data_IF_565197487132
#
_entry.id   IF_565197487132
#
_cell.length_a   1.000
_cell.length_b   1.000
_cell.length_c   1.000
_cell.angle_alpha   90.00
_cell.angle_beta   90.00
_cell.angle_gamma   90.00
#
_symmetry.space_group_name_H-M   'P 1'
#
loop_
_entity.id
_entity.type
_entity.pdbx_description
1 polymer ?
#
# COMPACT_ATOMS: atom_id res chain seq x y z
N UNK A 1 2.08 9.02 -14.18
CA UNK A 1 2.45 7.86 -15.49
C UNK A 1 0.42 7.86 -16.15
N UNK A 2 0.08 8.87 -17.05
CA UNK A 2 -0.74 8.67 -17.55
C UNK A 2 -1.02 7.55 -18.85
N UNK A 3 -0.64 6.79 -19.17
CA UNK A 3 -0.06 5.83 -20.01
C UNK A 3 -0.64 4.15 -19.80
N UNK A 4 -0.71 4.27 -18.82
CA UNK A 4 -1.17 2.97 -18.08
C UNK A 4 -2.81 2.49 -17.67
N UNK A 5 -3.60 3.75 -18.34
CA UNK A 5 -5.08 3.36 -17.95
C UNK A 5 -5.82 2.65 -18.94
N UNK A 6 -5.27 1.98 -20.12
CA UNK A 6 -5.60 1.12 -20.82
C UNK A 6 -5.57 -0.41 -20.30
N UNK A 7 -4.34 -0.78 -19.87
CA UNK A 7 -3.50 -1.64 -18.98
C UNK A 7 -4.58 -1.84 -17.92
N UNK A 8 -4.85 -0.84 -17.22
CA UNK A 8 -5.70 -1.12 -15.85
C UNK A 8 -6.75 -1.00 -15.85
N UNK A 9 -7.33 -1.08 -17.00
CA UNK A 9 -8.68 -1.20 -17.77
C UNK A 9 -9.00 -3.16 -17.73
N UNK A 10 -7.38 -3.17 -18.29
CA UNK A 10 -7.44 -4.57 -18.79
C UNK A 10 -7.35 -5.49 -17.77
N UNK A 11 -7.04 -4.74 -16.46
CA UNK A 11 -6.70 -5.81 -15.50
C UNK A 11 -7.88 -6.42 -14.44
N UNK A 12 -8.46 -5.27 -14.55
CA UNK A 12 -9.84 -4.94 -13.79
C UNK A 12 -11.04 -5.59 -14.09
N UNK A 13 -11.00 -5.60 -15.50
CA UNK A 13 -12.25 -6.64 -16.30
C UNK A 13 -11.44 -8.24 -16.09
N UNK A 14 -9.92 -8.43 -16.27
CA UNK A 14 -9.79 -9.68 -16.08
C UNK A 14 -9.86 -10.47 -14.71
N UNK A 15 -9.69 -9.68 -13.37
CA UNK A 15 -9.53 -9.96 -11.90
C UNK A 15 -11.04 -9.29 -11.44
N UNK A 16 -11.79 -9.39 -12.25
CA UNK A 16 -13.11 -9.08 -11.43
C UNK A 16 -12.74 -7.97 -10.62
N UNK A 17 -12.21 -6.73 -10.90
CA UNK A 17 -11.72 -5.43 -9.28
C UNK A 17 -12.74 -4.81 -9.63
N UNK A 18 -13.12 -3.62 -8.49
CA UNK A 18 -13.60 -2.43 -8.21
C UNK A 18 -13.23 -1.17 -9.54
N UNK A 19 -14.17 -1.37 -10.27
CA UNK A 19 -14.22 0.05 -11.24
C UNK A 19 -13.48 0.90 -11.00
N UNK A 20 -12.37 1.33 -10.11
CA UNK A 20 -11.16 2.50 -10.07
C UNK A 20 -10.76 3.24 -10.96
N UNK A 21 -10.82 4.45 -11.53
CA UNK A 21 -10.37 5.09 -12.55
C UNK A 21 -8.65 4.73 -12.32
N UNK A 22 -7.78 4.79 -13.33
CA UNK A 22 -6.70 4.65 -13.27
C UNK A 22 -5.83 5.75 -12.62
N UNK A 23 -6.58 7.18 -13.04
CA UNK A 23 -5.78 8.53 -11.85
C UNK A 23 -6.68 8.74 -10.77
N UNK A 24 -7.41 7.84 -10.21
CA UNK A 24 -7.70 7.77 -8.88
C UNK A 24 -7.41 6.92 -8.16
N UNK A 25 -6.45 5.38 -8.62
CA UNK A 25 -5.81 4.68 -8.31
C UNK A 25 -4.95 4.96 -7.31
N UNK A 26 -3.82 5.96 -7.71
CA UNK A 26 -2.91 6.35 -7.15
C UNK A 26 -2.19 7.36 -7.14
N UNK A 27 -1.92 7.88 -6.43
CA UNK A 27 -1.25 9.56 -5.94
C UNK A 27 0.18 9.37 -6.76
N UNK A 28 0.62 9.37 -8.05
CA UNK A 28 2.51 9.24 -8.16
C UNK A 28 3.10 9.66 -7.90
N UNK A 29 2.83 11.03 -7.98
CA UNK A 29 3.43 12.32 -7.39
C UNK A 29 3.54 12.14 -5.86
N UNK A 30 3.11 11.53 -5.02
CA UNK A 30 3.36 11.34 -3.61
C UNK A 30 4.86 9.93 -3.53
N UNK A 31 4.25 9.11 -4.47
CA UNK A 31 5.08 8.05 -4.57
C UNK A 31 6.62 8.20 -4.97
N UNK A 32 6.55 9.51 -5.97
CA UNK A 32 7.73 9.86 -6.33
C UNK A 32 8.40 10.81 -5.50
N UNK A 33 7.80 11.61 -4.78
CA UNK A 33 8.16 12.59 -3.79
C UNK A 33 9.01 11.93 -2.39
N UNK A 34 7.98 10.96 -2.10
CA UNK A 34 8.78 9.71 -1.16
C UNK A 34 9.83 8.95 -0.95
N UNK A 35 10.13 8.15 -2.28
CA UNK A 35 10.84 7.30 -3.30
C UNK A 35 12.55 7.83 -3.20
N UNK A 36 11.90 9.66 -3.93
CA UNK A 36 13.13 10.19 -4.58
C UNK A 36 13.62 10.92 -3.44
N UNK A 37 13.02 10.84 -2.12
CA UNK A 37 14.02 11.76 -0.95
C UNK A 37 15.14 11.24 -0.86
N UNK A 38 16.64 11.99 -0.29
CA UNK A 38 17.95 11.70 -0.49
C UNK A 38 18.08 11.09 0.96
N UNK A 39 17.02 11.26 2.17
CA UNK A 39 17.57 10.69 3.62
C UNK A 39 16.15 10.34 4.22
N UNK A 40 16.45 9.65 5.05
CA UNK A 40 15.88 9.45 5.97
C UNK A 40 14.64 9.92 6.66
N UNK A 41 13.69 9.39 6.50
CA UNK A 41 12.70 10.47 7.90
C UNK A 41 11.93 9.42 8.80
N UNK A 42 12.50 9.75 9.76
CA UNK A 42 11.96 9.04 10.56
C UNK A 42 11.27 9.66 12.21
N UNK A 43 10.62 9.72 12.96
CA UNK A 43 10.21 9.72 14.18
C UNK A 43 10.18 9.30 15.68
N UNK A 44 10.78 10.35 16.96
CA UNK A 44 10.82 9.29 17.80
C UNK A 44 9.67 9.26 18.64
N UNK A 45 9.38 8.29 19.08
CA UNK A 45 8.05 7.48 19.73
C UNK A 45 8.31 7.26 21.36
N UNK A 46 9.23 8.14 21.78
CA UNK A 46 9.36 7.59 23.47
C UNK A 46 8.46 8.67 23.78
N UNK A 47 8.24 9.81 23.50
CA UNK A 47 6.87 10.51 24.49
C UNK A 47 5.71 9.78 24.50
N UNK A 48 5.11 8.77 23.60
CA UNK A 48 4.22 8.26 23.21
C UNK A 48 4.30 6.78 24.29
N UNK A 49 5.57 6.00 24.14
CA UNK A 49 6.01 4.98 25.03
C UNK A 49 5.64 5.57 26.30
N UNK A 50 6.69 6.87 27.19
CA UNK A 50 6.22 7.17 28.35
C UNK A 50 4.94 7.65 28.91
N UNK A 51 4.49 7.45 27.70
CA UNK A 51 2.64 8.05 28.15
C UNK A 51 1.86 7.10 28.27
N UNK A 52 2.47 5.25 27.71
CA UNK A 52 1.55 3.98 28.15
C UNK A 52 1.08 3.76 26.68
N UNK A 53 1.22 4.22 25.74
CA UNK A 53 0.79 4.01 24.74
C UNK A 53 1.95 2.75 23.58
N UNK A 54 2.03 1.59 24.35
CA UNK A 54 2.84 0.16 23.81
C UNK A 54 2.10 -0.22 22.77
N UNK A 55 1.23 -0.45 21.75
CA UNK A 55 0.67 -0.92 21.18
C UNK A 55 1.41 -0.29 19.62
N UNK A 56 2.29 0.52 19.68
CA UNK A 56 2.90 0.81 18.78
C UNK A 56 4.17 0.50 18.09
N UNK A 57 4.26 -1.04 18.80
CA UNK A 57 5.31 -1.55 18.27
C UNK A 57 4.61 -2.91 17.08
N UNK A 58 5.10 -2.34 16.17
CA UNK A 58 5.02 -2.73 14.56
C UNK A 58 6.25 -3.20 13.87
N UNK A 59 6.48 -4.59 13.27
CA UNK A 59 7.54 -4.96 12.08
C UNK A 59 6.33 -4.31 10.76
N UNK A 60 7.56 -3.48 10.17
CA UNK A 60 6.86 -2.02 9.24
C UNK A 60 6.31 -3.91 7.97
N UNK A 61 7.28 -4.75 7.44
CA UNK A 61 6.93 -5.82 6.58
C UNK A 61 6.12 -6.71 6.78
N UNK A 62 5.81 -7.21 8.20
CA UNK A 62 4.11 -7.48 8.25
C UNK A 62 2.93 -6.22 8.18
N UNK A 63 3.05 -5.01 8.05
CA UNK A 63 1.95 -4.41 7.66
C UNK A 63 2.11 -4.09 6.49
N UNK A 64 3.19 -4.02 5.63
CA UNK A 64 3.03 -3.67 4.41
C UNK A 64 2.29 -5.11 3.75
N UNK A 65 2.39 -6.51 4.32
CA UNK A 65 1.54 -7.52 3.69
C UNK A 65 0.15 -7.59 4.39
N UNK A 66 0.12 -7.22 5.01
CA UNK A 66 -1.64 -7.17 5.92
C UNK A 66 -1.85 -5.70 4.80
N UNK A 67 -1.63 -4.54 4.59
CA UNK A 67 -1.83 -4.16 3.73
C UNK A 67 -2.36 -4.61 2.09
N UNK A 68 -1.30 -5.35 1.91
CA UNK A 68 -1.48 -5.57 0.20
C UNK A 68 -2.97 -7.18 0.55
N UNK A 69 -2.72 -7.68 1.27
CA UNK A 69 -3.90 -8.41 1.75
C UNK A 69 -5.05 -8.05 1.85
N UNK A 70 -5.06 -6.44 2.43
CA UNK A 70 -6.50 -6.37 3.12
C UNK A 70 -7.05 -5.37 1.11
N UNK A 71 -6.30 -5.05 0.61
CA UNK A 71 -6.70 -3.99 -0.24
C UNK A 71 -6.96 -5.17 -1.93
N UNK A 72 -6.73 -6.36 -1.60
CA UNK A 72 -6.46 -7.85 -2.43
C UNK A 72 -8.46 -8.15 -2.30
N UNK A 73 -8.53 -8.22 -0.38
CA UNK A 73 -9.86 -8.57 -0.39
C UNK A 73 -10.81 -7.69 -0.55
N UNK A 74 -10.18 -6.63 -0.15
CA UNK A 74 -11.21 -5.42 -0.92
C UNK A 74 -11.98 -5.25 -2.61
N UNK A 75 -11.09 -6.57 -3.13
CA UNK A 75 -11.01 -6.43 -4.73
C UNK A 75 -10.28 -4.88 -5.37
N UNK A 76 -9.63 -4.06 -4.59
CA UNK A 76 -9.07 -3.42 -5.17
C UNK A 76 -7.66 -3.50 -5.96
N UNK A 77 -7.04 -4.59 -5.71
CA UNK A 77 -5.56 -4.75 -6.63
C UNK A 77 -6.08 -6.67 -6.85
N UNK A 78 -5.76 -6.92 -7.63
CA UNK A 78 -5.45 -8.58 -8.07
C UNK A 78 -4.81 -9.57 -6.66
N UNK A 79 -5.63 -10.44 -6.89
CA UNK A 79 -5.10 -11.51 -5.07
C UNK A 79 -4.05 -12.42 -5.60
N UNK A 80 -2.53 -12.12 -5.68
CA UNK A 80 -1.21 -12.91 -6.39
C UNK A 80 -1.16 -13.76 -4.93
N UNK A 81 -1.09 -15.24 -5.35
CA UNK A 81 -0.36 -15.92 -4.25
C UNK A 81 1.20 -15.83 -3.57
N UNK A 82 1.82 -14.80 -3.74
CA UNK A 82 2.95 -14.31 -3.10
C UNK A 82 1.84 -13.25 -1.55
N UNK A 83 1.37 -12.80 -2.17
CA UNK A 83 0.47 -12.12 -0.93
C UNK A 83 -0.41 -12.66 0.08
N UNK A 84 -0.67 -14.24 -0.04
CA UNK A 84 -1.00 -14.72 1.18
C UNK A 84 -0.07 -15.81 2.34
N UNK A 85 1.38 -15.46 2.03
CA UNK A 85 2.20 -16.29 2.92
C UNK A 85 2.20 -15.04 3.73
N UNK A 86 1.77 -14.50 4.67
CA UNK A 86 1.82 -14.32 6.06
C UNK A 86 0.72 -15.06 7.29
N UNK A 87 1.69 -16.07 7.74
CA UNK A 87 1.84 -16.62 8.77
C UNK A 87 2.36 -16.39 10.04
#
# INVERSE_FOLDING_TARGET
>A
MPHHKDLWESIVKKHNLNDIPFDKLVQWEFADNTLSTPGDQYSDTTKLRKDGFEGQKMYTEEVFHRWFKELADMHVIPNYPAMQKSA
#
